data_IF_751336846976
#
_entry.id   IF_751336846976
#
_cell.length_a   1.000
_cell.length_b   1.000
_cell.length_c   1.000
_cell.angle_alpha   90.00
_cell.angle_beta   90.00
_cell.angle_gamma   90.00
#
_symmetry.space_group_name_H-M   'P 1'
#
loop_
_entity.id
_entity.type
_entity.pdbx_description
1 polymer ?
#
# COMPACT_ATOMS: atom_id res chain seq x y z
N UNK A 1 3.48 -10.93 20.18
CA UNK A 1 2.86 -11.06 21.49
C UNK A 1 3.65 -9.41 21.94
N UNK A 2 3.31 -8.81 22.50
CA UNK A 2 4.40 -7.79 23.15
C UNK A 2 5.19 -7.88 24.38
N UNK A 3 6.79 -7.25 23.62
CA UNK A 3 7.64 -7.71 24.49
C UNK A 3 8.28 -6.57 26.07
N UNK A 4 7.24 -5.74 25.68
CA UNK A 4 7.26 -4.63 26.85
C UNK A 4 5.70 -4.00 27.14
N UNK A 5 5.63 -2.92 27.86
CA UNK A 5 4.45 -2.44 27.93
C UNK A 5 5.02 -1.03 27.50
N UNK A 6 3.65 -0.46 26.92
CA UNK A 6 3.37 0.62 25.98
C UNK A 6 2.35 1.70 26.84
N UNK A 7 2.70 2.78 27.42
CA UNK A 7 4.49 2.98 27.87
C UNK A 7 5.14 2.64 28.72
N UNK A 8 6.40 1.92 28.67
CA UNK A 8 7.16 0.88 29.16
C UNK A 8 7.03 1.11 30.98
N UNK A 9 6.48 2.60 31.16
CA UNK A 9 6.62 3.52 32.46
C UNK A 9 5.65 4.34 32.61
N UNK A 10 5.16 4.87 33.82
CA UNK A 10 4.89 5.96 33.71
C UNK A 10 4.81 7.27 33.43
N UNK A 11 4.35 7.64 32.89
CA UNK A 11 4.65 9.54 32.34
C UNK A 11 3.97 10.57 32.36
N UNK A 12 4.49 11.41 32.03
CA UNK A 12 3.74 13.08 32.23
C UNK A 12 3.41 12.96 30.82
N UNK A 13 2.01 13.36 31.05
CA UNK A 13 0.89 13.83 29.31
C UNK A 13 1.65 15.42 29.41
N UNK A 14 2.24 16.08 29.73
CA UNK A 14 2.59 17.70 29.78
C UNK A 14 3.40 18.36 31.30
N UNK A 15 4.26 19.10 30.33
CA UNK A 15 5.15 20.08 31.14
C UNK A 15 4.36 20.88 32.41
N UNK A 16 5.05 20.08 33.92
CA UNK A 16 4.20 20.70 34.88
C UNK A 16 5.12 20.21 36.10
N UNK A 17 4.41 20.17 37.13
CA UNK A 17 4.82 19.31 38.29
C UNK A 17 4.24 18.39 39.01
N UNK A 18 5.36 17.22 39.05
CA UNK A 18 4.59 15.70 39.90
C UNK A 18 4.42 16.04 41.06
N UNK A 19 3.63 15.58 41.89
CA UNK A 19 3.19 16.01 43.07
C UNK A 19 2.51 14.35 43.62
N UNK A 20 2.44 14.04 45.43
CA UNK A 20 1.30 13.29 45.70
C UNK A 20 0.17 13.92 45.91
N UNK A 21 -0.61 13.61 45.35
CA UNK A 21 -2.19 14.02 45.77
C UNK A 21 -2.78 12.93 46.48
N UNK A 22 -3.97 13.13 47.14
CA UNK A 22 -4.26 12.02 48.29
C UNK A 22 -5.82 11.27 47.19
N UNK A 23 -5.96 10.00 47.01
CA UNK A 23 -6.46 9.67 45.94
C UNK A 23 -8.08 9.71 46.99
N UNK A 24 -8.27 9.42 48.38
CA UNK A 24 -8.81 9.44 49.21
C UNK A 24 -10.06 11.44 49.45
N UNK A 25 -9.14 12.10 48.69
CA UNK A 25 -9.39 13.54 49.14
C UNK A 25 -10.67 13.88 48.28
N UNK A 26 -11.92 14.01 49.53
CA UNK A 26 -12.58 14.39 48.50
C UNK A 26 -13.32 15.60 47.86
N UNK A 27 -13.75 15.52 46.31
CA UNK A 27 -14.48 16.52 45.77
C UNK A 27 -15.12 17.11 46.22
N UNK A 28 -15.07 18.53 45.83
CA UNK A 28 -16.08 19.30 46.14
C UNK A 28 -16.41 19.99 47.50
N UNK A 29 -15.72 20.14 48.75
CA UNK A 29 -15.76 20.41 50.08
C UNK A 29 -14.40 21.80 50.20
N UNK A 30 -14.60 22.63 50.74
CA UNK A 30 -13.61 24.07 50.73
C UNK A 30 -12.03 23.57 50.46
N UNK A 31 -11.70 23.16 49.66
CA UNK A 31 -10.04 22.85 49.68
C UNK A 31 -9.32 24.45 49.39
N UNK A 32 -8.43 24.49 49.62
CA UNK A 32 -7.58 25.68 49.68
C UNK A 32 -7.49 25.57 48.35
N UNK A 33 -7.43 27.20 47.88
CA UNK A 33 -7.13 27.53 46.73
C UNK A 33 -6.01 26.79 45.68
N UNK A 34 -4.77 26.85 46.80
CA UNK A 34 -3.65 26.45 46.72
C UNK A 34 -2.69 25.81 47.49
N UNK A 35 -2.45 24.99 47.61
CA UNK A 35 -0.90 24.20 49.13
C UNK A 35 0.26 24.16 47.94
N UNK A 36 1.03 25.10 49.43
CA UNK A 36 2.57 25.26 49.24
C UNK A 36 3.22 24.19 48.90
N UNK A 37 4.04 23.37 47.98
CA UNK A 37 5.24 22.78 47.99
C UNK A 37 6.92 23.06 47.77
N UNK A 38 7.81 22.54 48.17
CA UNK A 38 9.05 22.74 48.08
C UNK A 38 9.55 22.10 46.81
N UNK A 39 10.00 22.94 45.76
CA UNK A 39 10.65 22.73 44.48
C UNK A 39 11.59 21.66 44.77
N UNK A 40 11.94 20.46 44.03
CA UNK A 40 13.18 19.80 44.05
C UNK A 40 13.80 19.49 42.43
N UNK A 41 14.88 18.99 42.50
CA UNK A 41 15.13 18.74 40.94
C UNK A 41 14.63 18.62 39.89
N UNK A 42 14.07 19.20 38.75
CA UNK A 42 13.68 18.87 37.69
C UNK A 42 14.01 17.70 36.39
N UNK A 43 12.90 17.04 36.40
CA UNK A 43 12.90 15.30 35.76
C UNK A 43 12.81 15.89 34.34
N UNK A 44 13.75 15.73 33.12
CA UNK A 44 14.02 15.75 31.74
C UNK A 44 13.48 14.83 31.87
N UNK A 45 12.91 14.35 30.43
CA UNK A 45 12.86 13.26 29.54
C UNK A 45 13.70 12.55 29.29
N UNK A 46 13.59 10.97 29.26
CA UNK A 46 15.27 10.27 29.71
C UNK A 46 15.94 9.74 30.58
N UNK A 47 15.44 10.51 31.63
CA UNK A 47 16.18 9.94 33.33
C UNK A 47 15.13 9.53 34.09
N UNK A 48 15.99 8.91 35.24
CA UNK A 48 15.20 7.98 35.84
C UNK A 48 15.28 9.18 37.66
N UNK A 49 14.16 9.32 37.55
CA UNK A 49 14.06 10.09 38.33
C UNK A 49 14.33 9.64 40.19
N UNK A 50 14.58 10.30 41.04
CA UNK A 50 14.65 9.89 42.39
C UNK A 50 12.95 9.78 43.04
N UNK A 51 13.19 9.24 44.10
CA UNK A 51 11.86 9.44 44.69
C UNK A 51 11.12 10.51 45.69
N UNK A 52 10.07 11.26 45.32
CA UNK A 52 9.54 12.39 45.66
C UNK A 52 8.89 11.78 46.85
N UNK A 53 9.29 13.14 47.92
CA UNK A 53 8.76 13.22 49.28
C UNK A 53 7.15 13.59 49.41
N UNK A 54 7.01 13.47 50.26
CA UNK A 54 5.80 14.64 50.76
C UNK A 54 6.42 15.29 51.18
N UNK A 55 4.75 16.72 50.31
CA UNK A 55 5.07 18.23 50.51
C UNK A 55 6.13 18.46 49.24
N UNK A 56 6.61 17.63 48.51
CA UNK A 56 7.69 18.13 47.11
C UNK A 56 6.89 17.98 46.48
N UNK A 57 6.84 19.07 45.10
CA UNK A 57 6.63 19.29 43.65
C UNK A 57 8.34 18.83 43.21
N UNK A 58 8.22 18.63 42.19
CA UNK A 58 9.03 17.78 41.13
C UNK A 58 9.09 18.76 39.52
N UNK A 59 9.25 19.75 39.12
CA UNK A 59 9.29 20.11 37.65
C UNK A 59 9.70 18.89 36.80
N UNK A 60 8.61 18.70 35.70
CA UNK A 60 8.85 17.16 35.26
C UNK A 60 8.00 17.67 33.83
N UNK A 61 9.05 17.34 32.79
CA UNK A 61 8.49 17.16 31.04
C UNK A 61 7.68 16.60 31.02
N UNK A 62 7.32 16.94 29.23
CA UNK A 62 6.51 15.96 28.55
C UNK A 62 6.75 15.06 28.51
N UNK A 63 6.75 13.29 28.94
CA UNK A 63 7.01 12.11 28.42
C UNK A 63 7.96 11.59 29.29
N UNK A 64 8.43 12.59 30.39
CA UNK A 64 9.58 12.22 31.44
C UNK A 64 8.68 11.01 32.67
N UNK A 65 9.18 10.29 32.92
CA UNK A 65 8.98 9.20 34.22
C UNK A 65 8.73 9.78 35.35
N UNK A 66 7.47 9.65 36.05
CA UNK A 66 6.64 10.15 36.78
C UNK A 66 7.34 9.54 38.05
N UNK A 67 8.33 10.22 39.13
CA UNK A 67 8.91 9.47 39.90
C UNK A 67 8.09 8.88 40.95
N UNK A 68 8.27 7.92 41.91
CA UNK A 68 8.03 7.09 42.82
C UNK A 68 7.50 8.32 44.36
N UNK A 69 6.70 8.08 44.54
CA UNK A 69 6.26 8.63 45.40
C UNK A 69 4.82 10.09 45.44
N UNK A 70 4.96 10.30 43.59
CA UNK A 70 3.98 11.11 42.87
C UNK A 70 2.96 10.25 42.32
N UNK A 71 1.64 10.80 42.00
CA UNK A 71 0.53 10.36 41.60
C UNK A 71 0.00 10.70 40.62
N UNK A 72 0.02 12.27 40.35
CA UNK A 72 -0.44 13.40 39.77
C UNK A 72 0.67 14.35 39.40
N UNK A 73 0.72 14.87 38.01
CA UNK A 73 0.88 15.87 37.63
C UNK A 73 0.55 16.73 37.37
N UNK A 74 0.52 18.37 37.55
CA UNK A 74 -0.37 19.86 37.67
C UNK A 74 0.30 20.60 36.20
N UNK A 75 -0.63 21.26 35.16
CA UNK A 75 0.20 21.76 34.27
C UNK A 75 0.69 23.09 35.12
N UNK A 76 1.95 23.73 34.29
CA UNK A 76 2.85 24.06 34.59
C UNK A 76 2.15 25.52 34.88
N UNK A 77 1.26 25.88 33.60
CA UNK A 77 0.04 26.88 33.25
C UNK A 77 -0.36 27.55 34.60
N UNK A 78 -1.10 26.69 35.51
CA UNK A 78 -1.79 26.28 36.67
C UNK A 78 -1.34 26.55 38.01
N UNK A 79 0.47 26.50 37.92
CA UNK A 79 1.10 26.65 39.08
C UNK A 79 1.46 28.04 39.12
N UNK A 80 1.90 28.72 40.47
CA UNK A 80 2.18 29.84 40.97
C UNK A 80 3.50 29.91 41.60
N UNK A 81 4.59 30.21 41.32
CA UNK A 81 4.63 30.99 39.64
C UNK A 81 4.54 30.22 38.58
N UNK A 82 3.41 30.75 37.56
CA UNK A 82 3.47 29.67 36.36
C UNK A 82 4.89 30.09 35.36
N UNK A 83 6.10 28.92 36.03
CA UNK A 83 7.09 28.26 35.50
C UNK A 83 7.75 27.71 36.14
N UNK A 84 8.96 26.92 35.99
CA UNK A 84 9.91 25.62 36.81
C UNK A 84 10.60 26.81 37.87
N UNK A 85 10.21 26.35 38.98
CA UNK A 85 11.17 26.74 40.32
C UNK A 85 12.92 26.51 40.38
N UNK A 86 13.74 26.44 40.84
CA UNK A 86 15.05 26.26 41.33
C UNK A 86 14.70 25.20 42.57
N UNK A 87 15.28 24.19 42.18
CA UNK A 87 15.68 23.83 43.72
C UNK A 87 15.69 24.11 45.44
N UNK A 88 14.56 24.33 45.83
CA UNK A 88 14.40 25.33 47.31
C UNK A 88 13.42 26.42 47.37
N UNK A 89 12.94 26.87 45.92
CA UNK A 89 11.99 27.44 46.32
C UNK A 89 10.45 26.67 46.56
N UNK A 90 9.60 27.45 46.33
CA UNK A 90 7.95 27.39 46.70
C UNK A 90 7.44 27.64 45.76
N UNK A 91 6.30 26.56 45.40
CA UNK A 91 5.47 26.56 43.85
C UNK A 91 4.12 26.42 44.82
N UNK A 92 3.16 27.42 44.81
CA UNK A 92 1.67 27.33 45.29
C UNK A 92 0.85 26.11 43.21
N UNK A 93 -0.13 25.47 44.06
CA UNK A 93 -0.25 24.38 42.89
C UNK A 93 -1.92 23.90 43.31
N UNK A 94 -2.68 24.25 42.60
CA UNK A 94 -4.06 23.65 42.84
C UNK A 94 -4.38 22.36 43.08
N UNK A 95 -5.36 22.17 44.11
CA UNK A 95 -6.01 20.63 44.33
C UNK A 95 -6.17 19.71 43.13
N UNK A 96 -5.69 18.80 43.14
CA UNK A 96 -5.55 17.96 41.52
C UNK A 96 -5.74 16.29 42.24
N UNK A 97 -6.88 15.86 41.38
CA UNK A 97 -6.97 14.58 41.71
C UNK A 97 -5.63 13.68 41.19
N UNK A 98 -5.78 12.65 42.11
CA UNK A 98 -4.65 11.38 41.82
C UNK A 98 -4.97 10.94 40.36
N UNK A 99 -3.62 10.42 39.26
CA UNK A 99 -3.91 10.01 38.39
C UNK A 99 -4.03 11.44 37.19
N UNK A 100 -4.33 13.05 37.52
CA UNK A 100 -4.09 13.36 37.26
C UNK A 100 -2.76 13.85 35.72
N UNK A 101 -2.76 13.95 34.40
CA UNK A 101 -2.07 14.01 33.72
C UNK A 101 -0.55 13.02 33.59
N UNK A 102 -1.32 11.73 34.32
CA UNK A 102 -0.08 10.60 34.24
C UNK A 102 -0.65 9.61 33.08
N UNK A 103 0.05 9.48 32.57
CA UNK A 103 -0.32 8.17 31.56
C UNK A 103 0.15 6.99 32.24
N UNK A 104 -0.42 6.14 32.63
CA UNK A 104 0.17 4.81 33.53
C UNK A 104 0.65 3.97 32.32
N UNK A 105 1.64 2.64 33.14
CA UNK A 105 2.87 1.91 32.37
C UNK A 105 1.53 0.73 31.52
N UNK A 106 1.45 0.55 30.33
CA UNK A 106 0.97 -0.22 29.61
C UNK A 106 -0.49 0.26 29.40
N UNK A 107 -0.72 1.50 29.32
CA UNK A 107 -1.83 2.20 29.32
C UNK A 107 -2.57 1.65 27.91
N UNK A 108 -1.46 1.81 27.06
CA UNK A 108 -1.88 0.95 24.92
C UNK A 108 -1.90 0.18 25.09
N UNK A 109 -0.54 -0.68 25.51
CA UNK A 109 -0.60 -2.19 25.22
C UNK A 109 1.06 -2.77 25.80
N UNK A 110 -0.31 -3.62 26.89
CA UNK A 110 0.32 -4.86 27.87
C UNK A 110 1.85 -5.83 27.38
N UNK A 111 2.59 -6.08 27.97
CA UNK A 111 3.27 -6.68 27.88
C UNK A 111 2.90 -8.35 27.72
N UNK A 112 3.14 -8.87 26.68
CA UNK A 112 2.06 -10.35 26.33
C UNK A 112 1.15 -10.19 25.57
N UNK A 113 0.20 -9.17 25.55
CA UNK A 113 -0.56 -9.02 24.51
C UNK A 113 -0.23 -9.10 22.96
N UNK A 114 -1.39 -10.12 22.25
CA UNK A 114 -1.15 -9.97 20.95
C UNK A 114 -1.12 -8.68 20.19
N UNK A 115 -0.30 -8.15 19.52
CA UNK A 115 -0.56 -6.63 18.64
C UNK A 115 -0.14 -7.20 17.23
N UNK A 116 0.24 -8.27 16.98
CA UNK A 116 0.04 -8.65 15.47
C UNK A 116 -0.87 -9.98 15.25
N UNK A 117 -1.52 -10.42 14.49
CA UNK A 117 -1.62 -12.07 14.09
C UNK A 117 -1.07 -12.22 12.68
N UNK A 118 -1.23 -13.33 12.50
CA UNK A 118 -0.35 -13.84 11.12
C UNK A 118 -1.79 -13.67 10.27
N UNK A 119 -1.13 -13.16 8.98
CA UNK A 119 -2.05 -12.71 7.93
C UNK A 119 -2.73 -11.68 7.92
N UNK A 120 -1.70 -10.35 8.96
CA UNK A 120 -2.28 -9.22 8.90
C UNK A 120 -1.70 -8.47 7.79
N UNK A 121 -2.16 -7.58 6.78
CA UNK A 121 -1.36 -6.51 6.16
C UNK A 121 -0.82 -5.25 6.92
N UNK A 122 0.21 -5.75 6.78
CA UNK A 122 0.59 -4.51 7.32
C UNK A 122 0.55 -2.97 6.97
N UNK A 123 0.94 -2.46 7.54
CA UNK A 123 0.48 -0.79 6.88
C UNK A 123 1.61 0.08 8.37
N UNK A 124 1.61 1.75 8.41
CA UNK A 124 2.14 2.63 8.63
C UNK A 124 2.13 2.42 10.06
N UNK A 125 1.22 2.29 10.51
CA UNK A 125 0.64 2.09 11.96
C UNK A 125 1.02 0.91 12.93
N UNK A 126 1.22 -0.61 11.89
CA UNK A 126 1.61 -1.67 12.72
C UNK A 126 3.17 -1.74 12.35
N UNK A 127 3.65 -1.06 11.75
CA UNK A 127 5.52 -0.59 11.76
C UNK A 127 5.54 0.44 12.76
N UNK A 128 4.82 1.36 12.75
CA UNK A 128 5.14 2.50 13.91
C UNK A 128 5.23 1.54 15.36
N UNK A 129 4.23 0.99 15.91
CA UNK A 129 4.08 -0.32 17.11
C UNK A 129 4.54 -0.75 17.13
N UNK A 130 5.73 -1.55 16.07
CA UNK A 130 6.05 -2.73 16.56
C UNK A 130 8.01 -1.97 16.53
N UNK A 131 7.93 -0.83 16.27
CA UNK A 131 9.37 -0.23 16.12
C UNK A 131 9.40 0.33 17.84
N UNK A 132 7.85 0.96 18.22
CA UNK A 132 7.91 1.37 19.42
C UNK A 132 7.61 0.60 20.55
N UNK A 133 7.82 -0.65 20.07
CA UNK A 133 7.75 -1.82 20.96
C UNK A 133 9.24 -2.88 21.03
N UNK A 134 10.28 -1.98 20.12
CA UNK A 134 11.60 -2.81 20.02
C UNK A 134 12.02 -3.36 19.17
N UNK A 135 10.65 -3.96 18.12
CA UNK A 135 11.06 -4.80 17.04
C UNK A 135 11.78 -4.74 15.88
N UNK A 136 13.04 -4.80 15.71
CA UNK A 136 14.01 -4.50 14.39
C UNK A 136 13.55 -5.48 13.40
N UNK A 137 12.96 -6.55 13.34
CA UNK A 137 12.13 -7.09 12.38
C UNK A 137 11.36 -7.69 12.19
N UNK A 138 10.18 -8.21 11.52
CA UNK A 138 8.64 -8.92 11.61
C UNK A 138 8.84 -10.18 10.20
N UNK A 139 8.85 -11.45 10.85
CA UNK A 139 8.17 -11.99 9.99
C UNK A 139 6.99 -11.55 8.38
N UNK A 140 7.43 -11.68 7.53
CA UNK A 140 6.50 -11.37 6.48
C UNK A 140 6.24 -12.28 5.52
N UNK A 141 5.12 -12.65 4.34
CA UNK A 141 5.45 -13.73 3.52
C UNK A 141 6.57 -12.82 2.58
N UNK A 142 7.39 -13.50 1.78
CA UNK A 142 7.91 -13.19 1.09
C UNK A 142 7.20 -12.75 -0.43
N UNK A 143 7.47 -11.34 -1.08
CA UNK A 143 6.88 -10.69 -2.19
C UNK A 143 6.98 -12.02 -3.82
N UNK A 144 5.61 -12.35 -4.10
CA UNK A 144 5.94 -13.38 -5.48
C UNK A 144 7.08 -11.87 -6.73
N UNK A 145 7.70 -13.62 -7.00
CA UNK A 145 8.57 -13.31 -7.86
C UNK A 145 7.92 -12.75 -9.54
N UNK A 146 8.04 -11.84 -10.12
CA UNK A 146 7.34 -12.15 -11.51
C UNK A 146 8.80 -12.19 -12.56
N UNK A 147 8.36 -12.85 -13.79
CA UNK A 147 9.26 -12.39 -15.01
C UNK A 147 8.59 -12.07 -15.86
N UNK A 148 8.51 -10.28 -16.53
CA UNK A 148 7.80 -9.85 -17.13
C UNK A 148 8.67 -9.74 -18.65
N UNK A 149 7.79 -9.83 -19.80
CA UNK A 149 8.47 -10.04 -20.82
C UNK A 149 7.60 -8.98 -21.71
N UNK A 150 8.23 -8.31 -22.58
CA UNK A 150 7.32 -7.43 -23.76
C UNK A 150 8.10 -8.13 -25.15
N UNK A 151 7.11 -8.54 -26.00
CA UNK A 151 7.45 -9.27 -27.27
C UNK A 151 7.32 -8.00 -28.61
N UNK A 152 8.08 -8.08 -29.06
CA UNK A 152 7.89 -7.12 -30.61
C UNK A 152 9.21 -6.67 -30.97
N UNK A 153 9.87 -6.86 -32.14
CA UNK A 153 10.75 -6.62 -33.03
C UNK A 153 11.18 -5.08 -33.31
N UNK A 154 10.11 -4.42 -33.20
CA UNK A 154 9.86 -2.94 -32.99
C UNK A 154 9.97 -2.12 -31.80
N UNK A 155 10.45 -2.87 -30.36
CA UNK A 155 10.03 -2.27 -29.13
C UNK A 155 11.55 -2.29 -28.77
N UNK A 156 11.70 -1.23 -28.20
CA UNK A 156 12.88 -0.43 -28.02
C UNK A 156 12.70 -0.07 -26.50
N UNK A 157 13.17 0.32 -25.85
CA UNK A 157 13.63 0.41 -24.51
C UNK A 157 14.04 1.68 -23.95
N UNK A 158 13.15 2.74 -23.27
CA UNK A 158 13.74 4.23 -23.27
C UNK A 158 15.11 3.86 -22.76
N UNK A 159 16.37 4.96 -23.76
CA UNK A 159 17.55 5.05 -23.33
C UNK A 159 18.31 4.06 -24.04
N UNK A 160 17.63 3.21 -25.38
CA UNK A 160 18.21 2.13 -25.78
C UNK A 160 19.59 3.02 -26.58
N UNK A 161 20.86 2.69 -26.82
CA UNK A 161 21.87 3.28 -27.55
C UNK A 161 21.76 3.29 -29.49
N UNK A 162 20.36 2.94 -29.40
CA UNK A 162 19.94 3.12 -30.78
C UNK A 162 19.05 4.26 -31.06
N UNK A 163 18.38 4.71 -29.93
CA UNK A 163 17.71 5.56 -30.01
C UNK A 163 18.60 7.31 -29.74
N UNK A 164 19.79 6.96 -29.46
CA UNK A 164 21.06 8.74 -29.31
C UNK A 164 20.56 9.42 -30.37
N UNK A 165 20.52 9.39 -31.38
CA UNK A 165 19.67 10.43 -32.54
C UNK A 165 18.29 10.41 -32.83
N UNK A 166 17.53 10.11 -32.06
CA UNK A 166 15.76 10.16 -31.70
C UNK A 166 15.81 8.33 -32.36
N UNK A 167 14.20 8.18 -31.99
CA UNK A 167 13.40 6.42 -32.59
C UNK A 167 13.36 6.72 -33.58
N UNK A 168 13.99 5.66 -34.11
CA UNK A 168 14.30 4.97 -35.66
C UNK A 168 12.99 4.76 -36.06
N UNK A 169 12.92 4.69 -37.50
CA UNK A 169 11.77 5.01 -38.40
C UNK A 169 11.13 3.33 -38.01
N UNK A 170 9.87 3.30 -37.74
CA UNK A 170 9.35 1.92 -37.67
C UNK A 170 8.98 1.22 -36.11
N UNK A 171 10.26 1.87 -35.33
CA UNK A 171 10.31 1.47 -33.57
C UNK A 171 9.28 2.35 -32.80
N UNK A 172 9.14 1.60 -31.96
CA UNK A 172 8.37 2.24 -30.61
C UNK A 172 9.40 2.16 -29.38
N UNK A 173 8.99 2.83 -28.33
CA UNK A 173 9.62 2.89 -26.97
C UNK A 173 8.27 1.73 -26.36
N UNK A 174 8.92 1.18 -25.29
CA UNK A 174 8.18 0.13 -24.51
C UNK A 174 7.57 0.87 -23.51
N UNK A 175 6.16 1.09 -23.52
CA UNK A 175 5.89 1.73 -22.16
C UNK A 175 5.05 0.52 -21.59
N UNK A 176 4.74 -0.74 -22.33
CA UNK A 176 4.26 -2.08 -21.23
C UNK A 176 5.18 -2.15 -19.97
N UNK A 177 6.51 -2.07 -20.15
CA UNK A 177 7.59 -2.46 -19.31
C UNK A 177 7.39 -1.59 -18.57
N UNK A 178 7.38 -0.39 -18.01
CA UNK A 178 7.25 0.06 -17.21
C UNK A 178 5.82 0.68 -16.58
N UNK A 179 4.92 0.26 -17.46
CA UNK A 179 3.33 0.46 -16.93
C UNK A 179 3.26 -0.86 -16.12
N UNK A 180 3.24 -1.99 -16.83
CA UNK A 180 2.97 -3.30 -15.79
C UNK A 180 4.18 -3.64 -14.76
N UNK A 181 5.62 -3.47 -14.64
CA UNK A 181 6.40 -2.87 -13.63
C UNK A 181 5.79 -2.61 -12.51
N UNK A 182 5.30 -1.33 -12.61
CA UNK A 182 4.96 -0.41 -11.71
C UNK A 182 3.78 -0.55 -11.11
N UNK A 183 2.87 -1.19 -11.84
CA UNK A 183 1.32 -1.80 -11.42
C UNK A 183 1.87 -3.36 -10.34
N UNK A 184 2.61 -4.05 -10.98
CA UNK A 184 2.51 -5.22 -10.56
C UNK A 184 3.80 -5.39 -8.95
N UNK A 185 4.36 -4.34 -9.10
CA UNK A 185 5.43 -3.75 -7.75
C UNK A 185 4.06 -3.00 -6.82
N UNK A 186 3.24 -1.91 -7.19
CA UNK A 186 1.66 -1.89 -6.01
C UNK A 186 1.17 -2.59 -5.84
N UNK A 187 1.37 -3.44 -6.59
CA UNK A 187 0.81 -4.71 -6.33
C UNK A 187 1.42 -5.66 -5.34
N UNK A 188 2.75 -5.53 -4.63
CA UNK A 188 3.01 -5.99 -3.94
C UNK A 188 4.03 -7.24 -4.47
N UNK A 189 4.28 -7.13 -5.78
CA UNK A 189 4.61 -8.16 -6.27
C UNK A 189 6.24 -7.38 -6.50
N UNK A 190 7.14 -8.94 -6.58
CA UNK A 190 8.87 -8.64 -7.30
C UNK A 190 8.99 -9.18 -8.60
N UNK A 191 9.19 -7.88 -9.30
CA UNK A 191 9.77 -8.05 -10.50
C UNK A 191 10.80 -8.20 -10.76
N UNK A 192 11.49 -9.62 -10.40
CA UNK A 192 13.05 -10.10 -10.78
C UNK A 192 13.61 -9.63 -11.88
N UNK A 193 12.61 -9.23 -13.34
CA UNK A 193 13.27 -9.54 -14.48
C UNK A 193 12.16 -8.69 -15.17
N UNK A 194 13.14 -8.05 -16.46
CA UNK A 194 12.20 -7.15 -17.09
C UNK A 194 12.95 -7.47 -18.67
N UNK A 195 12.38 -7.91 -19.66
CA UNK A 195 13.11 -8.02 -20.86
C UNK A 195 12.04 -8.08 -22.24
N UNK A 196 12.81 -7.27 -23.02
CA UNK A 196 12.11 -7.32 -24.55
C UNK A 196 13.06 -8.73 -24.91
N UNK A 197 11.84 -9.52 -25.78
CA UNK A 197 11.96 -10.71 -26.39
C UNK A 197 11.72 -10.06 -27.91
N UNK A 198 12.55 -10.20 -28.83
CA UNK A 198 12.53 -10.71 -30.10
C UNK A 198 11.45 -11.63 -31.26
N UNK A 199 11.34 -11.66 -31.91
CA UNK A 199 10.40 -12.22 -32.59
C UNK A 199 11.00 -14.00 -32.94
N UNK A 200 11.52 -14.20 -32.17
CA UNK A 200 12.52 -15.60 -32.13
C UNK A 200 11.34 -16.39 -31.29
N UNK A 201 10.74 -17.73 -31.36
CA UNK A 201 10.15 -18.36 -30.47
C UNK A 201 10.90 -19.26 -29.61
N UNK A 202 12.29 -19.72 -30.02
CA UNK A 202 13.66 -20.90 -29.43
C UNK A 202 14.17 -20.01 -28.73
N UNK A 203 14.57 -18.20 -29.04
CA UNK A 203 14.97 -18.00 -28.05
C UNK A 203 14.07 -17.50 -27.18
N UNK A 204 12.92 -17.45 -26.63
CA UNK A 204 11.69 -17.58 -25.71
C UNK A 204 11.77 -18.71 -24.97
N UNK A 205 11.93 -19.87 -25.31
CA UNK A 205 11.82 -20.72 -24.45
C UNK A 205 13.29 -21.11 -23.93
N UNK A 206 14.68 -20.56 -24.57
CA UNK A 206 15.61 -20.82 -23.94
C UNK A 206 15.26 -19.75 -22.38
N UNK A 207 15.23 -18.80 -22.47
CA UNK A 207 14.68 -17.39 -21.99
C UNK A 207 14.09 -18.16 -20.48
N UNK A 208 12.83 -18.54 -20.86
CA UNK A 208 11.34 -19.11 -20.24
C UNK A 208 12.36 -19.85 -19.41
N UNK A 209 13.25 -20.99 -19.77
CA UNK A 209 13.42 -22.74 -19.19
C UNK A 209 14.72 -21.80 -18.41
N UNK A 210 15.52 -20.89 -18.30
CA UNK A 210 16.64 -20.23 -17.36
C UNK A 210 15.72 -19.75 -16.09
N UNK A 211 14.74 -19.28 -16.41
CA UNK A 211 13.70 -18.41 -15.06
C UNK A 211 13.44 -19.92 -14.43
N UNK A 212 12.78 -20.70 -14.95
CA UNK A 212 12.11 -21.76 -14.19
C UNK A 212 13.11 -22.60 -13.82
N UNK A 213 14.33 -22.95 -14.03
CA UNK A 213 14.95 -23.26 -13.08
C UNK A 213 15.46 -24.85 -13.85
N UNK A 214 15.61 -24.65 -14.84
CA UNK A 214 15.96 -25.79 -16.49
C UNK A 214 17.35 -25.06 -16.86
N UNK A 215 18.31 -25.81 -16.24
CA UNK A 215 19.64 -25.56 -17.08
C UNK A 215 19.66 -26.30 -18.63
N UNK A 216 20.74 -25.74 -19.61
CA UNK A 216 20.79 -26.27 -21.00
C UNK A 216 21.46 -27.36 -20.83
N UNK A 217 21.89 -28.03 -19.66
CA UNK A 217 21.94 -29.42 -19.38
C UNK A 217 21.06 -30.33 -18.85
N UNK A 218 20.16 -29.65 -18.50
CA UNK A 218 18.25 -30.55 -18.09
C UNK A 218 18.38 -30.44 -16.35
N UNK A 219 19.59 -30.39 -15.63
CA UNK A 219 19.38 -29.94 -14.69
C UNK A 219 18.28 -29.02 -13.99
N UNK A 220 17.81 -29.50 -12.71
CA UNK A 220 16.78 -28.40 -12.19
C UNK A 220 17.23 -28.28 -10.94
N UNK A 221 17.18 -26.59 -11.45
CA UNK A 221 17.39 -25.79 -10.22
C UNK A 221 16.21 -24.83 -9.56
N UNK A 222 16.06 -24.49 -8.69
CA UNK A 222 15.44 -23.46 -7.94
C UNK A 222 14.40 -22.41 -8.55
N UNK A 223 13.30 -22.30 -8.53
CA UNK A 223 12.78 -21.34 -9.99
C UNK A 223 13.21 -20.28 -9.31
N UNK A 224 13.62 -19.06 -10.63
CA UNK A 224 13.80 -17.54 -10.13
C UNK A 224 12.80 -16.68 -10.10
N UNK A 225 11.38 -17.08 -10.40
CA UNK A 225 10.29 -16.58 -10.94
C UNK A 225 8.86 -17.44 -10.52
N UNK A 226 7.65 -17.06 -9.87
CA UNK A 226 6.92 -17.44 -9.39
C UNK A 226 5.49 -17.33 -10.20
N UNK A 227 5.57 -16.65 -10.98
CA UNK A 227 4.60 -15.56 -12.07
C UNK A 227 5.58 -15.53 -13.50
N UNK A 228 4.92 -15.57 -14.45
CA UNK A 228 5.39 -15.37 -15.83
C UNK A 228 4.14 -14.29 -16.62
N UNK A 229 4.73 -13.24 -16.66
CA UNK A 229 3.74 -12.04 -17.88
C UNK A 229 4.38 -11.51 -18.93
N UNK A 230 3.46 -12.33 -19.87
CA UNK A 230 4.19 -12.02 -21.09
C UNK A 230 3.11 -10.46 -22.17
N UNK A 231 3.64 -9.84 -22.39
CA UNK A 231 2.62 -8.79 -23.50
C UNK A 231 3.36 -8.61 -24.76
N UNK A 232 2.15 -8.75 -25.63
CA UNK A 232 2.28 -9.13 -26.86
C UNK A 232 2.37 -10.39 -27.12
N UNK A 233 2.52 -10.74 -28.58
CA UNK A 233 2.52 -11.84 -29.07
C UNK A 233 1.51 -13.41 -29.01
N UNK A 234 0.57 -12.61 -28.29
CA UNK A 234 -0.35 -13.77 -28.04
C UNK A 234 -1.80 -13.80 -29.07
N UNK A 235 -1.92 -12.95 -30.33
CA UNK A 235 -3.26 -12.53 -30.77
C UNK A 235 -3.69 -13.32 -31.93
N UNK A 236 -3.85 -13.39 -32.59
CA UNK A 236 -4.47 -13.87 -33.97
C UNK A 236 -3.78 -13.42 -35.37
N UNK A 237 -2.21 -12.75 -34.91
CA UNK A 237 -1.51 -12.05 -36.03
C UNK A 237 -0.67 -13.42 -36.81
N UNK A 238 0.04 -13.02 -37.52
CA UNK A 238 0.64 -13.65 -38.55
C UNK A 238 2.26 -14.28 -37.55
N UNK A 239 2.40 -13.58 -36.65
CA UNK A 239 4.21 -13.56 -35.71
C UNK A 239 3.29 -13.57 -34.72
N UNK A 240 2.89 -14.27 -33.99
CA UNK A 240 2.38 -14.68 -32.42
C UNK A 240 3.77 -15.79 -31.81
N UNK A 241 4.94 -14.85 -31.60
CA UNK A 241 6.04 -15.80 -31.02
C UNK A 241 5.81 -15.97 -29.94
N UNK A 242 5.06 -15.52 -28.65
CA UNK A 242 4.73 -16.50 -27.75
C UNK A 242 3.60 -17.47 -27.67
N UNK A 243 2.91 -17.16 -28.65
CA UNK A 243 1.92 -18.65 -29.08
C UNK A 243 2.76 -19.69 -29.64
N UNK A 244 3.64 -19.69 -30.41
CA UNK A 244 4.16 -20.18 -31.69
C UNK A 244 5.19 -21.07 -30.33
N UNK A 245 6.26 -20.28 -29.48
CA UNK A 245 7.02 -21.27 -28.62
C UNK A 245 5.88 -21.78 -27.84
N UNK A 246 5.02 -21.68 -27.26
CA UNK A 246 4.05 -22.16 -26.18
C UNK A 246 3.60 -23.58 -27.06
N UNK A 247 3.31 -23.38 -27.65
CA UNK A 247 2.78 -24.38 -28.65
C UNK A 247 3.92 -25.80 -29.35
N UNK A 248 5.05 -25.32 -29.25
CA UNK A 248 6.15 -25.77 -29.78
C UNK A 248 6.58 -26.70 -28.33
N UNK A 249 6.70 -26.10 -27.40
CA UNK A 249 6.82 -26.36 -25.76
C UNK A 249 5.60 -27.42 -25.52
N UNK A 250 4.75 -28.04 -26.22
CA UNK A 250 3.63 -28.70 -25.71
C UNK A 250 3.77 -29.77 -24.55
N UNK A 251 4.97 -29.95 -24.37
CA UNK A 251 5.03 -31.27 -23.50
C UNK A 251 5.39 -30.27 -21.90
N UNK A 252 5.60 -29.23 -21.82
CA UNK A 252 5.81 -28.45 -20.98
C UNK A 252 4.86 -27.17 -20.40
N UNK A 253 4.26 -26.81 -21.84
CA UNK A 253 3.00 -25.47 -21.66
C UNK A 253 2.04 -26.03 -21.87
N UNK A 254 1.04 -25.98 -20.73
CA UNK A 254 -0.24 -25.68 -20.31
C UNK A 254 -1.18 -24.32 -20.49
N UNK A 255 -1.12 -23.55 -21.75
CA UNK A 255 -1.42 -22.53 -21.47
C UNK A 255 -2.69 -21.88 -22.94
N UNK A 256 -3.82 -21.68 -22.58
CA UNK A 256 -5.13 -21.52 -23.19
C UNK A 256 -4.55 -20.33 -23.90
N UNK A 257 -5.14 -20.08 -25.51
CA UNK A 257 -5.32 -18.76 -25.74
C UNK A 257 -6.56 -18.80 -25.94
N UNK A 258 -7.32 -17.76 -25.70
CA UNK A 258 -8.52 -17.26 -25.84
C UNK A 258 -8.76 -15.64 -26.60
N UNK A 259 -10.38 -15.27 -26.47
CA UNK A 259 -10.96 -14.28 -26.67
C UNK A 259 -11.99 -14.17 -25.95
N UNK A 260 -11.79 -13.00 -24.69
CA UNK A 260 -12.54 -12.88 -23.96
C UNK A 260 -13.64 -11.71 -24.59
N UNK A 261 -14.84 -11.75 -24.59
CA UNK A 261 -15.76 -10.69 -24.74
C UNK A 261 -15.80 -9.38 -23.90
N UNK A 262 -14.30 -8.65 -24.18
CA UNK A 262 -14.22 -7.46 -23.37
C UNK A 262 -13.82 -6.88 -24.84
N UNK A 263 -13.37 -5.61 -24.11
CA UNK A 263 -12.83 -3.96 -24.73
C UNK A 263 -12.43 -2.89 -23.94
N UNK A 264 -11.50 -2.44 -23.77
CA UNK A 264 -10.13 -3.41 -24.90
C UNK A 264 -9.57 -4.65 -23.53
N UNK A 265 -8.67 -5.51 -24.44
CA UNK A 265 -7.94 -6.55 -23.63
C UNK A 265 -9.07 -8.01 -24.12
N UNK A 266 -9.76 -8.00 -25.15
CA UNK A 266 -10.03 -8.94 -25.70
C UNK A 266 -8.95 -10.96 -25.66
N UNK A 267 -8.15 -10.56 -26.62
CA UNK A 267 -6.72 -11.74 -26.23
C UNK A 267 -6.76 -11.43 -25.08
N UNK A 268 -6.50 -13.02 -24.50
CA UNK A 268 -5.86 -13.25 -23.25
C UNK A 268 -5.01 -15.06 -23.49
N UNK A 269 -3.86 -14.95 -22.59
CA UNK A 269 -3.20 -16.04 -22.42
C UNK A 269 -3.46 -16.28 -21.02
N UNK A 270 -3.60 -17.61 -20.88
CA UNK A 270 -3.33 -18.00 -19.34
C UNK A 270 -3.08 -19.76 -18.99
N UNK A 271 -2.29 -19.99 -18.31
CA UNK A 271 -1.94 -21.55 -18.18
C UNK A 271 -0.68 -21.45 -17.44
N UNK A 272 0.39 -22.52 -17.55
CA UNK A 272 1.55 -23.01 -16.87
C UNK A 272 2.40 -23.05 -17.62
N UNK A 273 3.51 -22.67 -17.49
CA UNK A 273 5.08 -23.47 -18.60
C UNK A 273 6.05 -23.86 -16.94
N UNK A 274 6.31 -25.22 -17.30
CA UNK A 274 6.36 -25.89 -16.44
C UNK A 274 6.36 -26.06 -14.95
N UNK A 275 4.89 -25.65 -15.09
CA UNK A 275 4.48 -25.77 -13.54
C UNK A 275 4.13 -24.51 -13.15
N UNK A 276 5.26 -23.27 -13.52
CA UNK A 276 4.90 -21.96 -13.48
C UNK A 276 3.59 -21.30 -13.87
N UNK A 277 2.61 -20.56 -13.41
CA UNK A 277 1.47 -19.75 -13.36
C UNK A 277 2.30 -19.10 -15.22
N UNK A 278 1.47 -18.69 -15.77
CA UNK A 278 1.50 -17.66 -16.94
C UNK A 278 0.48 -16.71 -17.70
N UNK A 279 0.60 -16.14 -17.85
CA UNK A 279 -0.24 -14.62 -18.08
C UNK A 279 0.42 -14.44 -19.35
N UNK A 280 -0.80 -14.29 -20.20
CA UNK A 280 -0.26 -13.30 -21.28
C UNK A 280 -0.95 -12.34 -21.82
N UNK A 281 -1.01 -11.05 -21.74
CA UNK A 281 -1.84 -9.96 -22.05
C UNK A 281 -1.11 -9.29 -23.25
N UNK A 282 -2.44 -8.57 -23.84
CA UNK A 282 -2.04 -8.17 -25.25
C UNK A 282 -1.40 -6.89 -25.40
N UNK A 283 -0.62 -6.64 -26.30
CA UNK A 283 0.66 -5.64 -26.77
C UNK A 283 0.07 -4.15 -26.80
N UNK A 284 -1.27 -3.99 -26.47
CA UNK A 284 -1.41 -2.50 -26.29
C UNK A 284 -1.72 -1.97 -25.06
N UNK A 285 -0.81 -1.24 -24.63
CA UNK A 285 -0.82 -0.33 -23.28
C UNK A 285 -2.15 -0.64 -22.25
N UNK A 286 -2.95 0.23 -22.99
CA UNK A 286 -4.51 0.71 -22.27
C UNK A 286 -5.10 -0.91 -22.14
N UNK A 287 -4.86 -1.75 -23.28
CA UNK A 287 -5.39 -3.56 -22.94
C UNK A 287 -4.61 -4.33 -21.93
N UNK A 288 -3.08 -4.04 -21.77
CA UNK A 288 -2.75 -4.94 -20.72
C UNK A 288 -2.85 -4.01 -19.22
N UNK A 289 -3.24 -2.97 -19.04
CA UNK A 289 -3.41 -2.24 -18.11
C UNK A 289 -4.40 -2.94 -17.37
N UNK A 290 -5.53 -2.78 -18.12
CA UNK A 290 -7.19 -3.58 -17.83
C UNK A 290 -7.15 -4.34 -18.03
N UNK A 291 -6.06 -5.53 -18.91
CA UNK A 291 -6.24 -6.81 -18.05
C UNK A 291 -5.55 -6.99 -16.51
N UNK A 292 -4.57 -6.15 -16.23
CA UNK A 292 -4.02 -6.82 -14.96
C UNK A 292 -4.99 -6.06 -14.24
N UNK A 293 -5.81 -4.86 -14.48
CA UNK A 293 -6.61 -4.29 -12.94
C UNK A 293 -7.58 -5.35 -12.87
N UNK A 294 -8.11 -6.20 -14.27
CA UNK A 294 -9.54 -7.05 -14.26
C UNK A 294 -9.41 -7.93 -14.07
N UNK A 295 -8.36 -8.95 -14.31
CA UNK A 295 -7.74 -10.49 -13.89
C UNK A 295 -6.52 -10.41 -13.05
N UNK A 296 -5.26 -9.92 -13.19
CA UNK A 296 -4.76 -10.30 -12.13
C UNK A 296 -4.86 -9.83 -10.89
N UNK A 297 -4.92 -8.32 -10.81
CA UNK A 297 -5.04 -7.65 -9.13
C UNK A 297 -6.37 -8.08 -8.33
N UNK A 298 -7.40 -8.68 -9.22
CA UNK A 298 -8.31 -9.12 -8.10
C UNK A 298 -7.78 -10.70 -7.85
N UNK A 299 -7.21 -11.52 -8.06
CA UNK A 299 -7.18 -12.72 -8.43
C UNK A 299 -5.33 -12.65 -7.13
N UNK A 300 -4.62 -11.67 -7.35
CA UNK A 300 -3.92 -11.74 -6.20
C UNK A 300 -4.12 -11.57 -5.26
N UNK A 301 -5.32 -9.93 -4.69
CA UNK A 301 -5.88 -9.82 -3.98
C UNK A 301 -6.90 -11.20 -2.76
N UNK A 302 -7.21 -11.82 -3.59
CA UNK A 302 -7.69 -12.84 -3.15
C UNK A 302 -6.70 -14.69 -2.26
N UNK A 303 -5.58 -14.07 -3.25
CA UNK A 303 -4.84 -15.52 -3.44
C UNK A 303 -3.32 -15.23 -1.91
N UNK A 304 -3.52 -14.01 -2.18
CA UNK A 304 -2.35 -13.52 -1.40
C UNK A 304 -2.10 -12.16 0.08
N UNK A 305 -3.51 -11.86 -0.36
CA UNK A 305 -4.42 -10.79 0.44
C UNK A 305 -3.77 -9.33 0.29
N UNK A 306 -3.04 -9.26 -0.65
CA UNK A 306 -2.48 -7.78 -1.06
C UNK A 306 -2.78 -7.98 -2.83
N UNK A 307 -3.21 -6.81 -3.49
CA UNK A 307 -3.47 -5.69 -3.02
C UNK A 307 -4.75 -5.57 -2.67
N UNK A 308 -4.63 -4.04 -1.87
CA UNK A 308 -6.19 -3.85 -1.53
C UNK A 308 -7.11 -3.93 -2.99
N UNK A 309 -8.33 -4.51 -2.98
CA UNK A 309 -9.41 -5.05 -3.74
C UNK A 309 -9.26 -3.06 -4.55
N UNK A 310 -9.59 -2.85 -5.78
CA UNK A 310 -9.59 -1.56 -6.25
C UNK A 310 -11.74 -1.12 -5.34
N UNK A 311 -11.60 0.25 -5.22
CA UNK A 311 -12.97 0.27 -5.14
C UNK A 311 -13.83 0.44 -5.99
N UNK A 312 -15.20 -0.34 -5.93
CA UNK A 312 -16.03 0.36 -6.89
C UNK A 312 -17.26 0.95 -6.42
N UNK A 313 -17.73 2.10 -7.12
CA UNK A 313 -18.44 2.91 -6.74
C UNK A 313 -19.55 3.44 -8.17
N UNK A 314 -20.72 3.58 -8.14
CA UNK A 314 -21.54 4.31 -8.78
C UNK A 314 -21.14 5.83 -9.22
N UNK A 315 -21.56 6.09 -10.34
CA UNK A 315 -21.45 7.62 -10.17
C UNK A 315 -22.07 7.68 -11.82
N UNK A 316 -22.22 8.98 -11.94
CA UNK A 316 -23.17 9.86 -12.60
C UNK A 316 -22.72 9.84 -14.14
N UNK A 317 -22.79 9.53 -15.03
CA UNK A 317 -22.47 9.99 -16.21
C UNK A 317 -22.14 11.00 -16.88
N UNK A 318 -21.27 11.77 -17.24
CA UNK A 318 -21.44 13.16 -17.60
C UNK A 318 -22.25 13.58 -19.25
N UNK A 319 -21.74 12.99 -20.03
CA UNK A 319 -21.92 12.62 -21.36
C UNK A 319 -22.43 11.51 -21.94
N UNK A 320 -23.37 11.29 -22.96
CA UNK A 320 -23.62 10.21 -23.44
C UNK A 320 -22.27 9.16 -24.15
N UNK A 321 -22.70 7.94 -24.31
CA UNK A 321 -21.83 7.27 -24.50
C UNK A 321 -22.13 6.19 -25.33
N UNK A 322 -21.72 5.47 -26.27
CA UNK A 322 -21.66 4.46 -27.04
C UNK A 322 -21.16 3.20 -26.59
N UNK A 323 -21.38 1.77 -26.98
CA UNK A 323 -20.73 0.54 -26.46
C UNK A 323 -20.80 -0.82 -27.43
N UNK A 324 -20.23 -1.35 -27.96
CA UNK A 324 -20.39 -2.45 -28.90
C UNK A 324 -21.41 -3.41 -27.97
N UNK A 325 -22.39 -4.15 -28.62
CA UNK A 325 -23.05 -4.87 -28.05
C UNK A 325 -22.22 -6.31 -28.38
N UNK A 326 -22.44 -7.30 -27.21
CA UNK A 326 -21.64 -8.75 -26.93
C UNK A 326 -20.57 -8.24 -26.14
N UNK A 327 -20.05 -7.31 -25.90
CA UNK A 327 -18.93 -7.05 -25.01
C UNK A 327 -18.73 -6.13 -23.80
N UNK A 328 -18.15 -6.62 -22.48
CA UNK A 328 -18.07 -5.71 -21.44
C UNK A 328 -16.86 -4.81 -21.97
N UNK A 329 -17.54 -3.30 -21.77
CA UNK A 329 -16.46 -2.45 -22.12
C UNK A 329 -15.91 -1.95 -20.95
N UNK A 330 -14.55 -1.80 -20.98
CA UNK A 330 -14.13 -0.43 -20.24
C UNK A 330 -13.31 0.46 -20.47
N UNK A 331 -13.97 1.79 -20.13
CA UNK A 331 -13.79 3.11 -20.05
C UNK A 331 -12.47 3.70 -19.32
N UNK A 332 -11.93 4.71 -19.64
CA UNK A 332 -10.99 5.53 -19.11
C UNK A 332 -11.72 6.45 -18.83
N UNK A 333 -12.07 7.16 -17.66
CA UNK A 333 -12.45 7.94 -16.73
C UNK A 333 -11.92 8.88 -16.09
N UNK A 334 -12.32 9.87 -15.84
CA UNK A 334 -11.99 11.02 -14.79
C UNK A 334 -13.60 11.41 -13.93
N UNK A 335 -13.06 10.16 -12.52
CA UNK A 335 -14.11 10.47 -11.60
C UNK A 335 -14.09 11.28 -10.68
N UNK A 336 -15.12 12.19 -10.60
CA UNK A 336 -15.46 13.58 -9.43
C UNK A 336 -15.94 12.87 -7.96
N UNK A 337 -15.08 13.01 -6.99
CA UNK A 337 -16.08 12.05 -5.69
C UNK A 337 -17.50 13.11 -5.46
N UNK A 338 -18.42 12.77 -4.01
CA UNK A 338 -19.34 13.35 -3.83
C UNK A 338 -18.44 14.51 -2.82
N UNK A 339 -18.69 15.93 -3.27
CA UNK A 339 -18.55 17.34 -2.63
C UNK A 339 -20.02 17.98 -1.99
N UNK A 340 -19.89 18.15 -0.85
CA UNK A 340 -20.94 18.84 -0.18
C UNK A 340 -22.16 18.47 -0.42
N UNK A 341 -22.76 19.15 -1.57
CA UNK A 341 -24.11 19.04 -2.38
C UNK A 341 -24.35 18.39 -3.85
N UNK A 342 -22.87 18.25 -4.15
CA UNK A 342 -22.79 17.05 -5.61
C UNK A 342 -22.99 15.29 -5.30
N UNK A 343 -23.56 15.01 -6.33
CA UNK A 343 -23.21 13.43 -6.60
C UNK A 343 -21.94 13.37 -7.03
N UNK A 344 -21.69 12.04 -7.04
CA UNK A 344 -20.44 11.79 -7.84
C UNK A 344 -20.92 11.79 -9.13
N UNK A 345 -19.50 11.99 -10.25
CA UNK A 345 -20.11 12.01 -11.06
C UNK A 345 -18.50 11.41 -11.94
N UNK A 346 -18.70 10.82 -13.54
CA UNK A 346 -17.25 10.55 -14.46
C UNK A 346 -17.66 10.93 -15.28
N UNK A 347 -16.85 11.25 -16.25
CA UNK A 347 -16.57 11.45 -17.48
C UNK A 347 -15.16 10.74 -17.93
N UNK A 348 -16.06 10.18 -19.59
CA UNK A 348 -14.97 9.03 -20.26
C UNK A 348 -13.84 10.60 -20.88
N UNK A 349 -12.81 9.71 -20.71
CA UNK A 349 -11.43 10.15 -21.37
C UNK A 349 -11.00 9.39 -22.19
N UNK A 350 -10.89 9.95 -23.70
CA UNK A 350 -9.88 9.33 -24.46
C UNK A 350 -10.63 8.39 -25.60
N UNK A 351 -12.00 8.06 -25.60
CA UNK A 351 -12.39 7.31 -26.06
C UNK A 351 -12.50 5.51 -26.18
N UNK A 352 -12.64 4.43 -26.96
CA UNK A 352 -12.55 3.56 -26.22
C UNK A 352 -10.88 2.55 -27.32
N UNK A 353 -10.44 3.34 -28.01
CA UNK A 353 -9.22 2.95 -28.14
C UNK A 353 -8.22 2.63 -27.57
N UNK A 354 -7.31 1.23 -27.59
CA UNK A 354 -6.49 0.77 -26.67
C UNK A 354 -5.14 1.36 -26.48
N UNK A 355 -4.70 2.00 -27.92
CA UNK A 355 -3.51 2.42 -27.64
C UNK A 355 -3.04 4.39 -26.88
N UNK A 356 -4.39 4.49 -26.75
CA UNK A 356 -4.15 6.07 -25.96
C UNK A 356 -3.77 6.12 -24.51
N UNK A 357 -2.34 5.69 -24.34
CA UNK A 357 -1.71 5.90 -22.78
C UNK A 357 -1.94 7.39 -22.55
N UNK A 358 -1.50 9.09 -23.19
CA UNK A 358 -2.13 9.76 -22.71
C UNK A 358 -3.12 10.39 -21.79
N UNK A 359 -4.25 9.34 -22.76
CA UNK A 359 -5.56 9.47 -21.90
C UNK A 359 -5.66 8.34 -20.73
N UNK A 360 -4.88 7.28 -20.38
CA UNK A 360 -4.87 6.58 -19.24
C UNK A 360 -3.76 7.32 -18.35
N UNK A 361 -3.38 8.21 -18.48
CA UNK A 361 -2.27 8.45 -17.44
C UNK A 361 -2.73 9.84 -17.09
N UNK A 362 -3.90 10.55 -17.47
CA UNK A 362 -4.86 11.69 -17.27
C UNK A 362 -6.12 10.62 -16.24
N UNK A 363 -6.50 9.53 -16.76
CA UNK A 363 -7.51 8.74 -15.87
C UNK A 363 -6.98 8.14 -14.47
N UNK A 364 -8.19 8.38 -13.30
CA UNK A 364 -8.25 8.45 -12.31
C UNK A 364 -9.18 6.98 -12.00
N UNK A 365 -10.11 6.81 -13.11
CA UNK A 365 -11.13 5.78 -12.91
C UNK A 365 -11.09 5.17 -14.30
N UNK A 366 -11.87 3.71 -13.85
CA UNK A 366 -12.48 3.01 -15.40
C UNK A 366 -14.01 2.74 -15.13
N UNK A 367 -14.39 2.75 -16.26
CA UNK A 367 -16.14 3.18 -16.50
C UNK A 367 -16.66 1.81 -16.82
N UNK A 368 -16.92 0.64 -16.13
CA UNK A 368 -17.67 -0.62 -16.78
C UNK A 368 -18.90 -0.23 -17.24
N UNK A 369 -19.20 -1.03 -18.78
CA UNK A 369 -19.92 -0.88 -19.38
C UNK A 369 -20.36 -2.44 -19.63
N UNK A 370 -21.70 -2.78 -18.87
CA UNK A 370 -21.88 -4.45 -19.34
C UNK A 370 -21.92 -4.65 -20.67
N UNK A 371 -22.13 -5.95 -21.36
CA UNK A 371 -22.09 -6.54 -22.20
C UNK A 371 -23.27 -6.05 -23.17
N UNK A 372 -24.53 -6.32 -22.63
CA UNK A 372 -25.76 -6.07 -22.77
C UNK A 372 -26.41 -4.16 -23.07
N UNK A 373 -25.38 -3.58 -22.99
CA UNK A 373 -25.66 -2.22 -23.05
C UNK A 373 -24.41 -1.16 -23.77
N UNK A 374 -25.80 -0.87 -24.73
CA UNK A 374 -24.86 -0.23 -26.34
C UNK A 374 -24.98 1.15 -26.31
N UNK A 375 -25.97 1.75 -25.52
CA UNK A 375 -25.93 3.72 -25.13
C UNK A 375 -26.28 3.48 -23.79
N UNK A 376 -25.80 4.39 -23.33
CA UNK A 376 -25.77 5.34 -22.20
C UNK A 376 -25.92 7.03 -22.40
N UNK A 377 -27.09 7.01 -22.13
CA UNK A 377 -27.28 8.79 -21.76
C UNK A 377 -26.95 9.54 -20.68
N UNK A 378 -26.45 10.89 -20.94
CA UNK A 378 -25.94 11.64 -20.00
C UNK A 378 -26.89 11.41 -18.77
N UNK A 379 -26.45 11.64 -17.65
CA UNK A 379 -27.12 11.29 -16.22
C UNK A 379 -27.44 9.59 -15.92
N UNK A 380 -27.22 8.70 -16.70
CA UNK A 380 -26.92 7.41 -16.16
C UNK A 380 -26.01 6.89 -15.26
N UNK A 381 -26.45 6.41 -14.64
CA UNK A 381 -25.95 5.57 -13.50
C UNK A 381 -24.77 4.43 -13.88
N UNK A 382 -23.44 4.62 -14.01
CA UNK A 382 -22.41 3.45 -14.26
C UNK A 382 -21.45 2.98 -13.40
N UNK A 383 -21.42 1.95 -13.03
CA UNK A 383 -20.17 1.77 -12.44
C UNK A 383 -18.53 1.84 -12.88
N UNK A 384 -17.71 2.13 -11.60
CA UNK A 384 -16.76 2.89 -11.96
C UNK A 384 -15.62 2.30 -10.88
N UNK A 385 -14.52 1.82 -11.28
CA UNK A 385 -14.09 0.92 -10.66
C UNK A 385 -12.29 1.76 -10.29
N UNK A 386 -12.38 2.80 -9.14
CA UNK A 386 -11.46 3.89 -9.13
C UNK A 386 -9.66 3.29 -8.90
N UNK A 387 -8.96 3.89 -9.58
CA UNK A 387 -7.49 3.65 -9.83
C UNK A 387 -6.52 4.43 -8.64
#
# INVERSE_FOLDING_TARGET
MAPIDLPPFANSQMDGYAIWSDPNQPHGVDLPKSTAYRVVGTIPAGSVPEALLEGMAAPIMTGAMVPSGANAVIAIEDAVPDHFGAPGDTVALPPTAAGSFVREQGSDVRRGEMILTAGTLLNAAHLGLAAGLGFTQLPVKAKPRVLLLTTGDEVLSPGDPQTACGLPVGMIFDANETLLRTSLEAAGMNVVRSLIVKDDPGALLDLLDQFVGVSARGDTAEPRCELIISVGGISAGAFEVVKQALTQAKDHAQVDFGHVAMQPGGPQAAGTYRGIPFLGFPGNPVSAFVSFEVFLRPALSTLIGAPAKRQRVVATLEHAMSSPAGKLQIRRGIYSGPEYESAASVREIGGPQSHLLGALAQANALITIPAGVTELQAGAKVEVLLL
#
